data_IF_294425649355
#
_entry.id   IF_294425649355
#
_cell.length_a   1.000
_cell.length_b   1.000
_cell.length_c   1.000
_cell.angle_alpha   90.00
_cell.angle_beta   90.00
_cell.angle_gamma   90.00
#
_symmetry.space_group_name_H-M   'P 1'
#
loop_
_entity.id
_entity.type
_entity.pdbx_description
1 polymer ?
#
# COMPACT_ATOMS: atom_id res chain seq x y z
N UNK A 1 -13.60 1.12 -13.82
CA UNK A 1 -12.69 1.81 -13.75
C UNK A 1 -11.41 1.06 -14.31
N UNK A 2 -10.40 1.49 -15.44
CA UNK A 2 -9.66 0.71 -16.38
C UNK A 2 -8.13 0.59 -14.86
N UNK A 3 -8.03 -0.88 -14.89
CA UNK A 3 -7.18 -1.55 -14.30
C UNK A 3 -5.47 -1.96 -15.36
N UNK A 4 -5.87 -1.67 -16.45
CA UNK A 4 -4.87 -1.03 -16.83
C UNK A 4 -4.12 0.52 -16.94
N UNK A 5 -5.02 1.23 -16.35
CA UNK A 5 -3.96 2.55 -16.13
C UNK A 5 -3.30 2.23 -15.00
N UNK A 6 -2.06 3.58 -14.83
CA UNK A 6 -1.47 3.18 -13.97
C UNK A 6 -1.91 5.13 -12.90
N UNK A 7 -1.93 5.20 -11.59
CA UNK A 7 -1.58 6.17 -11.01
C UNK A 7 -0.72 6.01 -9.98
N UNK A 8 -0.23 7.51 -9.90
CA UNK A 8 0.85 7.60 -8.73
C UNK A 8 0.55 8.55 -7.62
N UNK A 9 0.80 7.41 -6.40
CA UNK A 9 1.22 8.08 -5.17
C UNK A 9 2.55 8.15 -4.47
N UNK A 10 2.68 8.94 -3.52
CA UNK A 10 4.03 9.01 -3.11
C UNK A 10 3.64 8.38 -1.74
N UNK A 11 4.80 7.50 -1.40
CA UNK A 11 5.18 6.55 -0.63
C UNK A 11 6.31 6.83 0.12
N UNK A 12 6.70 7.09 1.01
CA UNK A 12 7.45 7.69 2.42
C UNK A 12 8.65 6.14 1.78
N UNK A 13 10.17 7.08 1.95
CA UNK A 13 11.21 6.63 1.10
C UNK A 13 11.45 4.94 2.23
N UNK A 14 11.10 4.78 3.32
CA UNK A 14 11.50 3.34 4.03
C UNK A 14 10.63 2.56 4.19
N UNK A 15 9.29 3.12 3.49
CA UNK A 15 8.40 1.61 3.03
C UNK A 15 8.68 1.26 1.93
N UNK A 16 8.86 2.18 0.91
CA UNK A 16 9.21 1.43 -0.33
C UNK A 16 10.53 0.77 -0.30
N UNK A 17 11.78 1.15 0.63
CA UNK A 17 12.55 0.37 1.06
C UNK A 17 12.44 -0.95 1.34
N UNK A 18 11.44 -0.72 2.26
CA UNK A 18 11.13 -2.68 2.67
C UNK A 18 9.90 -3.35 1.67
N UNK A 19 9.47 -2.62 1.12
CA UNK A 19 8.44 -3.49 -0.26
C UNK A 19 9.29 -3.64 -1.19
N UNK A 20 10.68 -3.13 -1.45
CA UNK A 20 11.38 -3.57 -2.12
C UNK A 20 12.24 -4.33 -1.85
N UNK A 21 12.93 -4.44 -0.75
CA UNK A 21 13.44 -5.91 0.25
C UNK A 21 12.50 -6.93 0.23
N UNK A 22 11.30 -7.18 0.22
CA UNK A 22 10.21 -8.79 0.29
C UNK A 22 10.03 -8.61 -1.26
N UNK A 23 10.10 -7.57 -2.08
CA UNK A 23 9.89 -8.57 -3.23
C UNK A 23 10.82 -8.97 -3.60
N UNK A 24 11.99 -8.78 -3.67
CA UNK A 24 13.49 -9.08 -3.98
C UNK A 24 13.26 -10.74 -3.33
N UNK A 25 13.29 -10.57 -2.00
CA UNK A 25 13.33 -11.99 -1.41
C UNK A 25 12.16 -12.92 -2.13
N UNK A 26 11.15 -12.25 -2.32
CA UNK A 26 10.59 -13.25 -3.16
C UNK A 26 10.25 -13.24 -4.23
N UNK A 27 11.12 -12.78 -4.88
CA UNK A 27 10.97 -13.14 -6.67
C UNK A 27 9.55 -12.69 -7.01
N UNK A 28 9.23 -11.48 -6.80
CA UNK A 28 8.07 -11.23 -7.12
C UNK A 28 8.37 -9.22 -7.69
N UNK A 29 7.53 -8.70 -8.22
CA UNK A 29 7.53 -7.20 -8.94
C UNK A 29 7.15 -6.93 -7.65
N UNK A 30 7.79 -4.99 -7.61
CA UNK A 30 7.85 -4.27 -6.43
C UNK A 30 6.49 -4.08 -6.75
N UNK A 31 5.37 -3.71 -8.21
CA UNK A 31 4.37 -2.72 -8.20
C UNK A 31 3.66 -4.27 -8.05
N UNK A 32 3.86 -5.32 -8.11
CA UNK A 32 2.69 -6.33 -8.02
C UNK A 32 2.11 -6.41 -6.29
N UNK A 33 3.48 -6.53 -5.69
CA UNK A 33 3.67 -7.05 -4.21
C UNK A 33 2.78 -5.46 -3.84
N UNK A 34 3.13 -4.51 -4.46
CA UNK A 34 2.59 -2.99 -3.86
C UNK A 34 0.46 -2.85 -4.14
N UNK A 35 0.44 -3.09 -5.27
CA UNK A 35 -0.56 -3.34 -5.39
C UNK A 35 -1.38 -4.50 -4.75
N UNK A 36 -0.98 -5.79 -4.72
CA UNK A 36 -1.75 -6.82 -3.88
C UNK A 36 -1.53 -6.50 -2.67
N UNK A 37 -0.85 -5.89 -1.54
CA UNK A 37 -1.07 -5.10 -0.23
C UNK A 37 -2.14 -4.28 -0.26
N UNK A 38 -2.35 -3.26 -0.96
CA UNK A 38 -3.46 -2.31 -1.31
C UNK A 38 -4.49 -3.27 -1.52
N UNK A 39 -4.57 -3.45 -2.59
CA UNK A 39 -5.92 -4.50 -2.54
C UNK A 39 -6.36 -5.45 -1.26
N UNK A 40 -5.55 -5.89 -0.60
CA UNK A 40 -5.78 -6.76 0.29
C UNK A 40 -6.64 -5.71 1.89
N UNK A 41 -6.10 -4.55 1.95
CA UNK A 41 -6.37 -3.47 2.69
C UNK A 41 -7.59 -2.69 2.41
N UNK A 42 -7.43 -2.30 1.18
CA UNK A 42 -9.31 -1.40 0.55
C UNK A 42 -10.16 -2.83 0.52
N UNK A 43 -9.83 -4.17 0.59
CA UNK A 43 -11.26 -4.40 0.22
C UNK A 43 -11.49 -5.06 2.09
N UNK A 44 -10.82 -4.74 2.71
CA UNK A 44 -11.72 -4.77 4.39
C UNK A 44 -12.04 -3.68 4.26
N UNK A 45 -12.95 -3.44 4.73
CA UNK A 45 -13.75 -1.90 5.39
C UNK A 45 -13.10 -1.81 6.66
N UNK A 46 -12.89 -2.41 7.49
CA UNK A 46 -12.56 -2.51 9.18
C UNK A 46 -11.11 -1.76 8.80
N UNK A 47 -10.42 -2.13 8.01
CA UNK A 47 -8.94 -2.08 8.32
C UNK A 47 -8.77 -0.69 7.38
N UNK A 48 -9.68 -0.42 7.03
CA UNK A 48 -9.85 1.35 5.96
C UNK A 48 -9.50 2.05 7.39
N UNK A 49 -11.11 1.65 8.11
CA UNK A 49 -11.82 2.69 8.58
C UNK A 49 -10.39 3.21 10.19
N UNK A 50 -10.16 1.76 10.31
CA UNK A 50 -9.55 1.53 11.64
C UNK A 50 -8.36 2.86 11.32
N UNK A 51 -7.37 3.08 10.17
CA UNK A 51 -6.44 3.11 9.25
C UNK A 51 -6.72 5.10 9.52
N UNK A 52 -8.35 5.34 9.22
CA UNK A 52 -8.21 6.22 9.17
C UNK A 52 -8.72 7.08 10.18
N UNK A 53 -8.95 6.39 11.27
CA UNK A 53 -9.05 7.16 12.51
C UNK A 53 -7.65 7.01 12.99
N UNK A 54 -7.10 6.44 12.68
CA UNK A 54 -5.39 6.43 13.65
C UNK A 54 -4.87 7.54 12.81
N UNK A 55 -4.98 8.22 11.61
CA UNK A 55 -4.49 9.21 10.88
C UNK A 55 -5.19 10.76 11.48
N UNK A 56 -6.38 10.82 11.92
CA UNK A 56 -6.88 11.53 12.17
C UNK A 56 -6.98 12.04 13.70
N UNK A 57 -6.65 11.07 14.75
CA UNK A 57 -6.32 11.11 16.12
C UNK A 57 -4.47 11.84 15.68
N UNK A 58 -3.85 11.04 14.63
CA UNK A 58 -2.30 12.11 14.62
C UNK A 58 -2.34 13.30 14.47
N UNK A 59 -3.62 13.86 13.37
CA UNK A 59 -3.36 14.76 13.37
C UNK A 59 -4.32 15.94 13.95
N UNK A 60 -3.49 16.70 15.50
CA UNK A 60 -3.99 17.07 16.54
C UNK A 60 -2.93 18.35 16.10
#
# INVERSE_FOLDING_TARGET
MDKSRRAVVEIRADLHREIRKQAILNDVRIYELTNAMIEEIISNEESVKALIKKLKRQDK
#
